data_IF_931371874970
#
_entry.id   IF_931371874970
#
_cell.length_a   1.000
_cell.length_b   1.000
_cell.length_c   1.000
_cell.angle_alpha   90.00
_cell.angle_beta   90.00
_cell.angle_gamma   90.00
#
_symmetry.space_group_name_H-M   'P 1'
#
loop_
_entity.id
_entity.type
_entity.pdbx_description
1 polymer ?
#
# COMPACT_ATOMS: atom_id res chain seq x y z
N UNK A 1 1.37 -9.61 -10.98
CA UNK A 1 -0.05 -9.25 -10.02
C UNK A 1 -0.46 -8.13 -10.59
N UNK A 2 -1.82 -7.55 -10.23
CA UNK A 2 -2.91 -6.56 -10.37
C UNK A 2 -2.12 -5.65 -9.33
N UNK A 3 -1.71 -4.09 -8.98
CA UNK A 3 -1.75 -3.27 -7.91
C UNK A 3 -3.29 -3.07 -7.21
N UNK A 4 -2.82 -3.30 -6.36
CA UNK A 4 -4.02 -3.33 -5.28
C UNK A 4 -4.15 -1.60 -4.93
N UNK A 5 -5.59 -0.85 -4.92
CA UNK A 5 -5.69 0.44 -4.58
C UNK A 5 -6.49 0.24 -3.36
N UNK A 6 -5.52 1.01 -2.58
CA UNK A 6 -6.53 1.15 -1.29
C UNK A 6 -6.83 2.83 -0.89
N UNK A 7 -7.86 3.42 -0.60
CA UNK A 7 -8.48 4.41 -0.04
C UNK A 7 -7.81 5.27 0.82
N UNK A 8 -8.01 4.30 2.20
CA UNK A 8 -7.35 5.05 3.20
C UNK A 8 -6.30 4.66 3.67
N UNK A 9 -4.92 5.02 4.63
CA UNK A 9 -4.20 4.41 5.26
C UNK A 9 -4.44 3.45 6.09
N UNK A 10 -5.81 2.80 6.69
CA UNK A 10 -6.60 2.20 7.80
C UNK A 10 -6.62 0.96 6.36
N UNK A 11 -7.08 1.05 5.56
CA UNK A 11 -7.47 -0.40 4.77
C UNK A 11 -6.36 -0.61 4.49
N UNK A 12 -5.26 0.32 4.27
CA UNK A 12 -4.00 -0.78 3.55
C UNK A 12 -3.52 -1.47 5.31
N UNK A 13 -3.80 -0.71 6.10
CA UNK A 13 -3.05 -1.18 7.68
C UNK A 13 -3.99 -2.73 8.16
N UNK A 14 -5.11 -2.45 7.71
CA UNK A 14 -5.90 -3.98 8.15
C UNK A 14 -5.64 -5.20 7.29
N UNK A 15 -5.45 -4.68 6.02
CA UNK A 15 -4.61 -5.60 4.44
C UNK A 15 -3.37 -6.45 5.84
N UNK A 16 -2.21 -5.06 5.60
CA UNK A 16 -1.20 -6.17 6.17
C UNK A 16 -1.31 -7.01 6.97
N UNK A 17 -2.21 -6.19 8.55
CA UNK A 17 -2.97 -7.02 9.81
C UNK A 17 -2.82 -8.65 9.19
N UNK A 18 -3.57 -8.88 8.62
CA UNK A 18 -4.02 -9.64 8.00
C UNK A 18 -3.05 -10.89 7.08
N UNK A 19 -2.71 -9.97 6.12
CA UNK A 19 -1.52 -11.29 4.97
C UNK A 19 -0.46 -10.76 5.35
N UNK A 20 0.18 -9.84 5.96
CA UNK A 20 1.66 -9.49 5.98
C UNK A 20 2.34 -10.66 6.30
N UNK A 21 1.76 -11.54 6.88
CA UNK A 21 2.60 -13.06 7.31
C UNK A 21 2.68 -13.85 6.39
N UNK A 22 1.74 -13.79 5.68
CA UNK A 22 1.22 -15.31 4.93
C UNK A 22 1.46 -14.95 2.88
N UNK A 23 1.22 -13.36 2.36
CA UNK A 23 1.52 -13.00 1.44
C UNK A 23 3.20 -12.76 1.17
N UNK A 24 3.88 -13.07 0.30
CA UNK A 24 5.42 -12.56 -0.35
C UNK A 24 5.37 -11.29 -0.70
N UNK A 25 4.34 -10.82 -1.49
CA UNK A 25 4.91 -9.71 -2.22
C UNK A 25 3.07 -8.63 -2.10
N UNK A 26 3.00 -7.64 -2.26
CA UNK A 26 1.92 -6.53 -2.53
C UNK A 26 2.18 -5.28 -3.39
N UNK A 27 1.84 -5.62 -4.37
CA UNK A 27 1.58 -4.12 -5.14
C UNK A 27 0.57 -3.00 -4.43
N UNK A 28 1.05 -1.59 -4.19
CA UNK A 28 0.39 -0.78 -3.59
C UNK A 28 0.14 -0.18 -5.14
N UNK A 29 -1.25 -0.09 -5.59
CA UNK A 29 -1.05 1.20 -6.53
C UNK A 29 -1.35 2.73 -5.75
N UNK A 30 -0.91 3.51 -6.37
CA UNK A 30 -1.30 4.86 -6.05
C UNK A 30 -1.55 6.02 -7.26
N UNK A 31 -2.72 6.26 -6.95
CA UNK A 31 -3.65 7.54 -8.36
C UNK A 31 -2.50 8.99 -7.91
N UNK A 32 -2.31 9.30 -9.39
CA UNK A 32 -1.45 11.02 -9.40
C UNK A 32 -2.84 11.74 -8.29
N UNK A 33 -2.63 12.75 -7.83
CA UNK A 33 -3.75 13.60 -7.08
C UNK A 33 -4.48 14.64 -8.56
N UNK A 34 -3.56 14.36 -9.52
CA UNK A 34 -4.34 15.39 -10.51
C UNK A 34 -6.20 14.24 -11.02
N UNK A 35 -6.08 13.19 -10.70
CA UNK A 35 -7.02 11.97 -11.18
C UNK A 35 -7.84 12.20 -10.23
N UNK A 36 -8.27 12.87 -9.01
CA UNK A 36 -9.48 13.18 -8.18
C UNK A 36 -10.11 11.40 -7.46
N UNK A 37 -9.34 10.74 -7.47
CA UNK A 37 -10.05 9.70 -6.97
C UNK A 37 -9.29 9.21 -5.32
N UNK A 38 -10.00 8.64 -4.94
CA UNK A 38 -9.21 8.32 -3.43
C UNK A 38 -8.39 7.56 -3.45
N UNK A 39 -7.26 7.54 -3.05
CA UNK A 39 -6.36 6.73 -3.14
C UNK A 39 -5.17 7.27 -1.55
N UNK A 40 -4.77 6.15 -0.73
CA UNK A 40 -3.51 6.59 -0.57
C UNK A 40 -2.15 6.92 -0.83
N UNK A 41 -1.39 7.85 -0.39
CA UNK A 41 -0.27 8.69 -0.60
C UNK A 41 0.69 7.05 -0.21
N UNK A 42 2.09 7.29 -0.94
CA UNK A 42 3.22 6.77 -0.83
C UNK A 42 3.86 7.55 0.59
N UNK A 43 3.64 8.40 0.87
CA UNK A 43 3.82 8.71 2.23
C UNK A 43 3.44 8.33 3.22
N UNK A 44 1.49 7.72 3.65
CA UNK A 44 0.97 6.90 3.91
C UNK A 44 1.17 5.53 4.36
N UNK A 45 1.29 4.98 3.06
CA UNK A 45 1.58 3.78 2.96
C UNK A 45 2.84 3.29 3.35
N UNK A 46 4.46 3.81 3.14
CA UNK A 46 5.78 3.29 3.57
C UNK A 46 5.60 3.16 5.10
N UNK A 47 4.68 4.17 5.96
CA UNK A 47 5.48 4.18 7.52
C UNK A 47 4.35 2.66 7.92
N UNK A 48 3.40 2.39 7.47
CA UNK A 48 2.81 1.43 7.73
C UNK A 48 3.05 0.08 7.13
N UNK A 49 3.66 0.25 6.05
CA UNK A 49 4.66 -0.90 5.65
C UNK A 49 5.56 -1.62 6.37
N UNK A 50 6.30 -0.39 6.78
CA UNK A 50 7.49 -0.21 7.52
C UNK A 50 7.24 -1.08 8.97
N UNK A 51 5.96 -0.84 9.84
CA UNK A 51 5.54 -1.20 10.89
C UNK A 51 5.23 -2.77 10.48
N UNK A 52 5.31 -3.64 9.79
CA UNK A 52 5.07 -5.03 9.61
C UNK A 52 6.44 -5.55 9.53
N UNK A 53 7.28 -4.84 8.47
CA UNK A 53 8.48 -4.70 8.01
C UNK A 53 8.64 -5.54 6.36
N UNK A 54 7.58 -4.82 5.64
CA UNK A 54 7.38 -4.88 4.55
C UNK A 54 7.86 -3.43 4.06
N UNK A 55 9.10 -3.96 2.92
CA UNK A 55 9.54 -3.07 1.99
C UNK A 55 9.64 -3.84 0.75
N UNK A 56 9.48 -3.54 -0.22
CA UNK A 56 10.43 -3.44 -1.54
C UNK A 56 9.41 -2.24 -2.25
N UNK A 57 10.25 -1.22 -2.62
CA UNK A 57 10.36 -0.20 -3.74
C UNK A 57 10.59 0.13 -4.49
N UNK A 58 10.11 -0.65 -6.00
CA UNK A 58 10.08 0.09 -7.34
C UNK A 58 9.25 1.10 -7.75
N UNK A 59 10.60 1.44 -8.28
CA UNK A 59 10.36 2.85 -8.42
C UNK A 59 10.24 2.67 -10.04
N UNK A 60 9.57 2.96 -11.05
CA UNK A 60 9.58 2.73 -12.84
C UNK A 60 9.02 4.26 -13.12
#
# INVERSE_FOLDING_TARGET
MDPQFFETPADFRAWLQQFHSTEEELWVGVYKKKTGKPTITLLEAIPEALCFGWIDGKTR
#
